data_IF_944833839921
#
_entry.id   IF_944833839921
#
_cell.length_a   1.000
_cell.length_b   1.000
_cell.length_c   1.000
_cell.angle_alpha   90.00
_cell.angle_beta   90.00
_cell.angle_gamma   90.00
#
_symmetry.space_group_name_H-M   'P 1'
#
loop_
_entity.id
_entity.type
_entity.pdbx_description
1 polymer ?
#
# COMPACT_ATOMS: atom_id res chain seq x y z
N UNK A 1 15.76 -2.94 28.82
CA UNK A 1 15.45 -2.08 28.02
C UNK A 1 14.18 -2.02 26.91
N UNK A 2 14.27 -0.78 26.94
CA UNK A 2 12.51 -0.55 26.30
C UNK A 2 12.37 -1.57 24.81
N UNK A 3 13.38 -1.31 23.55
CA UNK A 3 13.12 -1.98 22.92
C UNK A 3 12.37 -3.55 22.93
N UNK A 4 13.35 -4.50 23.67
CA UNK A 4 12.81 -5.49 24.24
C UNK A 4 11.70 -6.29 24.86
N UNK A 5 11.26 -4.72 26.05
CA UNK A 5 9.85 -4.97 26.80
C UNK A 5 8.90 -4.34 25.50
N UNK A 6 8.75 -3.30 25.00
CA UNK A 6 7.75 -3.12 24.40
C UNK A 6 7.24 -3.95 22.89
N UNK A 7 8.67 -3.95 22.41
CA UNK A 7 8.67 -4.70 21.10
C UNK A 7 7.99 -4.21 20.38
N UNK A 8 8.33 -2.70 19.45
CA UNK A 8 7.35 -2.22 18.43
C UNK A 8 7.78 -3.05 17.11
N UNK A 9 9.32 -3.91 16.98
CA UNK A 9 9.43 -4.45 15.98
C UNK A 9 10.10 -5.66 16.37
N UNK A 10 10.28 -6.71 15.42
CA UNK A 10 10.38 -8.16 15.37
C UNK A 10 12.10 -7.88 14.84
N UNK A 11 13.25 -9.24 14.58
CA UNK A 11 13.47 -9.25 14.03
C UNK A 11 13.19 -10.23 12.83
N UNK A 12 13.56 -9.53 11.52
CA UNK A 12 12.55 -9.69 10.12
C UNK A 12 11.68 -8.97 9.41
N UNK A 13 11.55 -7.80 10.93
CA UNK A 13 10.47 -7.09 10.22
C UNK A 13 11.58 -5.81 9.88
N UNK A 14 10.53 -5.20 8.19
CA UNK A 14 11.05 -3.91 7.58
C UNK A 14 9.99 -2.95 8.55
N UNK A 15 11.12 -2.05 9.02
CA UNK A 15 11.00 -0.61 9.82
C UNK A 15 11.52 0.56 8.92
N UNK A 16 11.39 1.74 9.44
CA UNK A 16 12.39 3.30 8.70
C UNK A 16 12.30 3.89 10.36
N UNK A 17 13.36 4.82 10.41
CA UNK A 17 13.77 4.96 11.23
C UNK A 17 14.95 6.05 10.99
N UNK A 18 15.21 7.38 11.63
CA UNK A 18 15.86 7.93 11.36
C UNK A 18 16.42 8.58 9.62
N UNK A 19 15.40 8.11 9.01
CA UNK A 19 15.95 8.06 7.67
C UNK A 19 16.46 7.07 6.89
N UNK A 20 16.68 6.01 7.53
CA UNK A 20 16.80 4.69 7.02
C UNK A 20 15.72 3.55 6.78
N UNK A 21 15.71 2.89 6.00
CA UNK A 21 14.64 1.61 6.04
C UNK A 21 15.64 0.61 5.59
N UNK A 22 15.14 -0.57 6.29
CA UNK A 22 16.09 -2.24 6.35
C UNK A 22 14.93 -2.94 7.48
N UNK A 23 15.82 -4.03 7.07
CA UNK A 23 14.98 -4.91 7.98
C UNK A 23 16.16 -5.43 9.07
N UNK A 24 15.45 -5.49 9.95
CA UNK A 24 16.13 -5.94 11.43
C UNK A 24 16.34 -7.18 11.35
N UNK A 25 18.26 -6.81 11.83
CA UNK A 25 18.47 -8.12 11.65
C UNK A 25 19.03 -8.75 12.89
N UNK A 26 19.39 -7.67 13.56
CA UNK A 26 20.14 -7.91 15.23
C UNK A 26 19.50 -6.50 16.17
N UNK A 27 19.26 -7.36 17.25
CA UNK A 27 18.73 -6.39 18.38
C UNK A 27 19.06 -6.69 19.43
N UNK A 28 20.52 -5.58 19.79
CA UNK A 28 21.84 -5.88 20.85
C UNK A 28 21.12 -5.22 22.31
N UNK A 29 22.09 -4.94 22.97
CA UNK A 29 21.49 -4.15 24.40
C UNK A 29 21.34 -2.70 24.11
N UNK A 30 22.55 -2.18 23.09
CA UNK A 30 22.34 -0.71 22.71
C UNK A 30 22.23 -0.29 21.76
N UNK A 31 22.16 -1.14 21.02
CA UNK A 31 22.27 -1.12 19.59
C UNK A 31 20.79 -1.86 18.51
N UNK A 32 20.36 -1.42 17.55
CA UNK A 32 19.83 -2.37 16.53
C UNK A 32 20.08 -2.39 14.99
N UNK A 33 20.15 -3.58 14.34
CA UNK A 33 21.07 -3.24 13.58
C UNK A 33 20.22 -3.28 12.30
N UNK A 34 20.38 -2.90 10.99
CA UNK A 34 19.15 -2.97 9.84
C UNK A 34 20.14 -3.05 8.75
N UNK A 35 19.09 -4.03 7.49
CA UNK A 35 19.90 -4.53 6.70
C UNK A 35 18.78 -3.59 5.16
N UNK A 36 19.45 -2.60 4.77
CA UNK A 36 18.99 -1.73 4.25
C UNK A 36 18.84 -2.91 2.18
N UNK A 37 17.92 -2.78 1.57
CA UNK A 37 17.33 -3.02 0.37
C UNK A 37 18.89 -3.41 -0.48
N UNK A 38 19.81 -2.13 -0.45
CA UNK A 38 21.51 -1.96 -1.69
C UNK A 38 22.53 -2.56 -0.59
N UNK A 39 22.01 -3.90 0.50
CA UNK A 39 23.11 -4.46 1.13
C UNK A 39 24.12 -3.77 2.03
N UNK A 40 23.63 -2.43 2.95
CA UNK A 40 23.99 -1.97 3.62
C UNK A 40 23.55 -2.32 5.14
N UNK A 41 24.82 -2.32 6.12
CA UNK A 41 24.15 -2.21 7.54
C UNK A 41 23.95 -0.62 7.86
N UNK A 42 22.66 -0.92 8.81
CA UNK A 42 22.99 0.37 9.65
C UNK A 42 22.69 0.02 10.45
N UNK A 43 23.77 0.68 11.57
CA UNK A 43 23.42 0.29 13.48
C UNK A 43 22.63 1.38 13.67
N UNK A 44 21.65 1.41 14.55
CA UNK A 44 20.67 2.49 14.84
C UNK A 44 20.71 2.40 16.88
N UNK A 45 21.30 3.30 17.37
CA UNK A 45 21.26 3.44 18.86
C UNK A 45 19.87 3.23 19.43
N UNK A 46 19.90 1.72 20.44
CA UNK A 46 18.38 1.74 20.45
C UNK A 46 17.37 3.49 21.42
N UNK A 47 18.18 4.18 21.75
CA UNK A 47 17.47 5.58 22.39
C UNK A 47 16.56 6.49 21.25
N UNK A 48 17.28 6.07 19.85
CA UNK A 48 16.39 6.69 18.56
C UNK A 48 15.14 6.30 18.54
N UNK A 49 14.67 4.99 19.18
CA UNK A 49 13.43 4.41 19.40
C UNK A 49 12.45 5.14 20.69
N UNK A 50 12.96 5.75 21.10
CA UNK A 50 13.02 6.13 22.46
C UNK A 50 11.80 7.84 22.04
N UNK A 51 12.75 8.32 21.09
CA UNK A 51 12.52 10.04 20.79
C UNK A 51 11.97 9.86 19.27
N UNK A 52 12.40 8.86 18.32
CA UNK A 52 11.65 9.72 16.71
C UNK A 52 11.04 8.43 16.58
N UNK A 53 9.93 8.75 15.47
CA UNK A 53 8.98 7.99 14.82
C UNK A 53 9.71 6.53 14.47
N UNK A 54 8.89 5.73 14.63
CA UNK A 54 9.73 4.13 14.09
C UNK A 54 8.30 4.07 13.34
N UNK A 55 8.40 3.46 11.78
CA UNK A 55 7.79 2.95 10.84
C UNK A 55 7.72 1.90 11.00
N UNK A 56 6.83 0.90 11.08
CA UNK A 56 7.04 -0.56 10.68
C UNK A 56 6.06 -0.99 9.68
N UNK A 57 6.73 -1.72 8.98
CA UNK A 57 6.49 -1.79 7.36
C UNK A 57 5.35 -3.16 7.28
N UNK A 58 6.26 -4.37 8.33
CA UNK A 58 5.80 -5.52 8.33
C UNK A 58 4.30 -5.92 9.25
N UNK A 59 4.14 -5.24 10.28
CA UNK A 59 3.30 -5.57 11.17
C UNK A 59 2.26 -5.48 10.56
N UNK A 60 1.48 -4.37 9.27
CA UNK A 60 0.35 -4.28 8.51
C UNK A 60 1.00 -4.17 7.32
N UNK A 61 0.80 -5.70 7.03
CA UNK A 61 1.70 -5.94 5.33
C UNK A 61 0.73 -5.49 4.20
N UNK A 62 -0.45 -5.01 4.13
CA UNK A 62 -1.01 -4.13 3.30
C UNK A 62 -0.50 -2.62 3.15
N UNK A 63 -0.75 -2.52 1.99
CA UNK A 63 -0.64 -1.07 1.62
C UNK A 63 -1.75 -0.58 0.99
N UNK A 64 -2.22 0.95 1.17
CA UNK A 64 -3.69 1.32 0.93
C UNK A 64 -3.46 1.85 -0.84
N UNK A 65 -3.53 1.63 -1.89
CA UNK A 65 -3.81 2.44 -3.21
C UNK A 65 -5.29 3.01 -3.82
N UNK A 66 -4.87 3.78 -4.70
CA UNK A 66 -6.19 4.54 -5.47
C UNK A 66 -5.72 4.42 -6.86
N UNK A 67 -6.86 4.55 -7.82
CA UNK A 67 -7.09 5.04 -8.65
C UNK A 67 -8.09 5.99 -9.12
N UNK A 68 -8.16 6.28 -10.43
CA UNK A 68 -9.09 7.24 -10.68
C UNK A 68 -9.66 6.33 -12.05
N UNK A 69 -11.19 6.56 -11.92
CA UNK A 69 -12.40 5.49 -13.33
C UNK A 69 -13.05 6.42 -13.35
N UNK A 70 -12.63 7.19 -14.94
CA UNK A 70 -13.64 8.33 -15.65
C UNK A 70 -14.60 7.44 -16.77
N UNK A 71 -15.28 7.64 -16.50
CA UNK A 71 -16.73 6.80 -18.16
C UNK A 71 -17.52 7.77 -18.20
N UNK A 72 -18.19 7.61 -19.08
CA UNK A 72 -19.15 8.37 -19.87
C UNK A 72 -20.62 8.41 -19.17
N UNK A 73 -21.66 9.04 -18.69
CA UNK A 73 -22.79 8.98 -18.04
C UNK A 73 -23.41 8.54 -19.08
N UNK A 74 -23.18 8.26 -20.19
CA UNK A 74 -24.38 7.07 -20.97
C UNK A 74 -23.81 5.75 -20.81
N UNK A 75 -22.91 5.28 -19.81
CA UNK A 75 -22.03 4.23 -19.77
C UNK A 75 -22.72 3.94 -18.37
N UNK A 76 -22.72 2.26 -18.09
CA UNK A 76 -23.28 1.32 -17.37
C UNK A 76 -22.50 2.45 -15.86
N UNK A 77 -23.35 2.22 -15.02
CA UNK A 77 -23.08 2.60 -13.60
C UNK A 77 -22.29 1.80 -13.24
N UNK A 78 -20.77 2.21 -12.48
CA UNK A 78 -19.89 1.67 -11.98
C UNK A 78 -20.37 1.57 -10.39
N UNK A 79 -20.13 0.26 -9.95
CA UNK A 79 -20.57 -0.05 -8.51
C UNK A 79 -18.81 -0.62 -8.23
N UNK A 80 -19.57 -0.72 -6.71
CA UNK A 80 -18.56 -1.37 -5.75
C UNK A 80 -18.56 -2.65 -6.37
N UNK A 81 -19.79 -3.78 -6.32
CA UNK A 81 -19.60 -4.81 -7.09
C UNK A 81 -18.70 -4.88 -8.25
N UNK A 82 -19.04 -4.02 -9.41
CA UNK A 82 -18.76 -4.57 -10.62
C UNK A 82 -17.07 -3.88 -10.55
N UNK A 83 -16.26 -3.00 -9.63
CA UNK A 83 -15.19 -2.87 -9.24
C UNK A 83 -14.25 -4.21 -8.44
N UNK A 84 -15.67 -4.87 -7.40
CA UNK A 84 -14.93 -6.23 -7.59
C UNK A 84 -14.59 -7.33 -8.09
N UNK A 85 -15.39 -7.35 -8.88
CA UNK A 85 -15.72 -8.39 -10.11
C UNK A 85 -13.90 -8.03 -10.88
N UNK A 86 -14.13 -6.71 -11.88
CA UNK A 86 -13.06 -6.99 -12.15
C UNK A 86 -11.44 -6.85 -11.32
N UNK A 87 -11.23 -6.33 -10.25
CA UNK A 87 -10.79 -6.75 -9.48
C UNK A 87 -10.21 -8.37 -9.00
N UNK A 88 -11.06 -8.91 -8.91
CA UNK A 88 -11.27 -10.54 -8.69
C UNK A 88 -10.38 -11.47 -8.84
N UNK A 89 -9.54 -11.16 -10.18
CA UNK A 89 -8.58 -12.15 -10.62
C UNK A 89 -7.02 -11.55 -10.63
N UNK A 90 -7.04 -10.22 -9.92
CA UNK A 90 -5.58 -9.19 -9.71
C UNK A 90 -5.25 -10.30 -8.35
N UNK A 91 -4.30 -11.07 -8.56
CA UNK A 91 -3.45 -11.30 -7.40
C UNK A 91 -2.93 -10.80 -6.87
N UNK A 92 -2.34 -9.44 -7.31
CA UNK A 92 -1.40 -8.23 -6.69
C UNK A 92 -2.41 -7.22 -5.65
N UNK A 93 -3.20 -7.62 -6.09
CA UNK A 93 -4.62 -7.12 -5.22
C UNK A 93 -5.06 -7.70 -4.04
N UNK A 94 -4.88 -7.26 -2.94
CA UNK A 94 -5.56 -8.20 -2.18
C UNK A 94 -6.96 -7.95 -1.83
N UNK A 95 -7.90 -9.31 -1.48
CA UNK A 95 -9.33 -9.59 -1.56
C UNK A 95 -10.04 -8.43 -0.22
N UNK A 96 -9.26 -8.77 0.70
CA UNK A 96 -9.05 -8.71 1.95
C UNK A 96 -8.65 -7.84 3.22
N UNK A 97 -8.57 -6.24 2.72
CA UNK A 97 -9.90 -5.89 2.94
C UNK A 97 -10.08 -5.58 1.54
N UNK A 98 -11.62 -5.70 0.99
CA UNK A 98 -12.08 -5.22 0.10
C UNK A 98 -12.20 -4.04 -0.75
N UNK A 99 -12.32 -4.16 -2.30
CA UNK A 99 -12.08 -2.67 -3.22
C UNK A 99 -13.23 -2.14 -2.51
N UNK A 100 -13.21 -0.60 -2.82
CA UNK A 100 -14.17 0.11 -2.68
C UNK A 100 -13.84 1.12 -4.02
N UNK A 101 -15.30 1.63 -4.19
CA UNK A 101 -15.94 2.52 -5.02
C UNK A 101 -16.48 4.10 -4.58
N UNK A 102 -15.91 5.11 -4.62
CA UNK A 102 -16.19 6.55 -4.47
C UNK A 102 -16.74 7.36 -5.86
N UNK A 103 -17.84 7.97 -5.77
CA UNK A 103 -18.22 8.69 -6.17
C UNK A 103 -17.96 9.74 -6.21
N UNK A 104 -16.68 10.44 -7.01
CA UNK A 104 -15.94 12.28 -6.96
C UNK A 104 -16.50 13.32 -7.83
N UNK A 105 -17.40 12.54 -8.77
CA UNK A 105 -17.84 14.27 -9.20
C UNK A 105 -18.22 13.52 -10.66
N UNK A 106 -19.04 14.56 -11.16
CA UNK A 106 -20.08 14.43 -12.73
C UNK A 106 -19.86 15.77 -13.09
N UNK A 107 -19.15 16.25 -14.62
CA UNK A 107 -18.92 17.12 -15.45
C UNK A 107 -18.33 16.71 -16.61
N UNK A 108 -19.02 17.33 -17.21
CA UNK A 108 -18.35 17.47 -18.89
C UNK A 108 -18.96 16.01 -19.82
N UNK A 109 -20.42 15.68 -19.41
CA UNK A 109 -20.72 14.45 -19.53
C UNK A 109 -20.07 12.64 -19.48
N UNK A 110 -19.39 13.54 -17.97
CA UNK A 110 -18.28 12.15 -17.40
C UNK A 110 -18.56 12.11 -15.81
N UNK A 111 -18.54 11.17 -15.64
CA UNK A 111 -18.54 10.65 -14.53
C UNK A 111 -17.45 9.96 -14.00
N UNK A 112 -16.99 10.35 -12.54
CA UNK A 112 -15.21 10.44 -11.84
C UNK A 112 -15.83 9.47 -10.61
N UNK A 113 -14.69 8.64 -10.72
CA UNK A 113 -14.97 7.24 -9.68
C UNK A 113 -13.43 7.52 -9.30
N UNK A 114 -12.96 6.97 -7.66
CA UNK A 114 -12.17 6.77 -7.19
C UNK A 114 -12.43 5.72 -6.83
N UNK A 115 -11.35 4.31 -6.98
CA UNK A 115 -10.69 3.45 -6.60
C UNK A 115 -10.22 3.38 -5.04
N UNK A 116 -10.59 2.64 -4.32
CA UNK A 116 -9.47 2.15 -2.98
C UNK A 116 -9.49 0.83 -2.97
N UNK A 117 -7.75 0.16 -2.99
CA UNK A 117 -7.83 -1.29 -2.59
C UNK A 117 -6.33 -0.95 -1.76
N UNK A 118 -6.35 -2.36 -1.64
CA UNK A 118 -5.05 -3.15 -1.12
C UNK A 118 -4.23 -3.83 -1.39
N UNK A 119 -3.25 -3.53 -1.18
CA UNK A 119 -1.71 -4.39 -1.91
C UNK A 119 -0.95 -4.57 -1.21
N UNK A 120 -0.16 -6.30 -0.97
CA UNK A 120 1.26 -6.35 -0.41
C UNK A 120 2.33 -5.07 -1.26
N UNK A 121 2.15 -4.90 -2.03
CA UNK A 121 3.24 -4.17 -3.20
C UNK A 121 2.40 -3.40 -3.50
N UNK A 122 2.36 -1.88 -3.30
CA UNK A 122 1.63 -1.08 -3.86
C UNK A 122 1.65 -0.79 -5.31
N UNK A 123 3.57 -0.79 -5.62
CA UNK A 123 3.39 -0.16 -7.30
C UNK A 123 2.77 -1.51 -8.21
N UNK A 124 3.14 -2.99 -7.66
CA UNK A 124 2.41 -3.81 -8.34
C UNK A 124 1.32 -3.60 -8.24
N UNK A 125 0.68 -3.56 -6.97
CA UNK A 125 -1.25 -3.36 -7.24
C UNK A 125 -1.63 -2.69 -7.96
N UNK A 126 -0.98 -1.18 -8.06
CA UNK A 126 -1.40 -0.31 -8.76
C UNK A 126 -1.11 -0.86 -10.32
N UNK A 127 -0.45 -1.28 -11.06
CA UNK A 127 -0.40 -1.71 -12.26
C UNK A 127 -1.07 -2.87 -12.38
N UNK A 128 -1.77 -3.82 -11.60
CA UNK A 128 -2.68 -4.76 -11.92
C UNK A 128 -4.21 -4.38 -11.89
N UNK A 129 -3.93 -3.33 -10.85
CA UNK A 129 -5.31 -2.78 -11.07
C UNK A 129 -5.59 -2.25 -11.85
N UNK A 130 -4.68 -1.08 -12.23
CA UNK A 130 -4.80 -0.46 -14.05
C UNK A 130 -5.28 -1.30 -15.16
N UNK A 131 -4.67 -2.55 -15.15
CA UNK A 131 -4.58 -3.25 -16.23
C UNK A 131 -6.45 -4.00 -16.02
N UNK A 132 -6.11 -4.48 -15.06
CA UNK A 132 -7.76 -5.03 -14.47
C UNK A 132 -9.08 -3.85 -14.94
N UNK A 133 -8.87 -2.73 -14.30
CA UNK A 133 -10.11 -2.15 -14.22
C UNK A 133 -10.03 -1.59 -16.26
N UNK A 134 -9.30 -1.65 -16.83
CA UNK A 134 -9.01 -1.07 -18.15
C UNK A 134 -9.37 -2.32 -18.46
N UNK A 135 -9.32 -3.48 -18.60
CA UNK A 135 -10.11 -4.42 -18.95
C UNK A 135 -11.53 -4.34 -18.74
N UNK A 136 -12.31 -4.45 -18.10
CA UNK A 136 -13.66 -4.62 -17.60
C UNK A 136 -13.92 -3.80 -18.01
N UNK A 137 -13.84 -2.36 -18.04
CA UNK A 137 -14.15 -0.77 -18.70
C UNK A 137 -13.67 -0.22 -19.55
N UNK A 138 -13.64 -1.06 -20.90
CA UNK A 138 -12.28 -0.53 -22.20
C UNK A 138 -13.37 0.67 -22.41
N UNK A 139 -14.32 0.95 -22.27
CA UNK A 139 -14.76 2.58 -22.80
C UNK A 139 -14.14 3.77 -21.67
N UNK A 140 -13.52 3.24 -20.34
CA UNK A 140 -13.38 4.22 -19.49
C UNK A 140 -12.02 4.68 -19.13
N UNK A 141 -11.74 6.03 -18.86
CA UNK A 141 -10.34 6.54 -18.70
C UNK A 141 -9.41 5.62 -17.14
N UNK A 142 -8.51 4.98 -17.30
CA UNK A 142 -8.00 4.77 -15.60
C UNK A 142 -6.35 5.08 -15.55
N UNK A 143 -6.01 5.73 -14.46
CA UNK A 143 -4.99 6.29 -14.04
C UNK A 143 -4.69 6.34 -13.02
N UNK A 144 -3.50 6.28 -12.06
CA UNK A 144 -3.15 6.12 -10.91
C UNK A 144 -3.08 7.49 -10.21
N UNK A 145 -3.17 7.54 -8.54
CA UNK A 145 -3.68 8.92 -7.94
C UNK A 145 -2.07 9.33 -7.58
#
# INVERSE_FOLDING_TARGET
MWVLVERPFRIGDTIEVSGYTGVVDEISFRTTQLRTADGREVIIPNGDFMTKPVVNLSRFPLRRAQIWLTVGTDSDAVSTESVRTALADAEAVAKDPAPEVELRGVSDGKVRYQVTFWAPDREAGLVAAIRAVRAHFPQGDVHGV
#
